data_IF_778407601710
#
_entry.id   IF_778407601710
#
_cell.length_a   1.000
_cell.length_b   1.000
_cell.length_c   1.000
_cell.angle_alpha   90.00
_cell.angle_beta   90.00
_cell.angle_gamma   90.00
#
_symmetry.space_group_name_H-M   'P 1'
#
loop_
_entity.id
_entity.type
_entity.pdbx_description
1 polymer ?
#
# COMPACT_ATOMS: atom_id res chain seq x y z
N UNK A 1 23.37 -21.77 -42.43
CA UNK A 1 24.19 -23.61 -42.69
C UNK A 1 23.99 -24.37 -41.13
N UNK A 2 23.04 -25.09 -40.70
CA UNK A 2 22.74 -26.74 -41.31
C UNK A 2 23.19 -27.40 -40.03
N UNK A 3 22.49 -27.56 -39.09
CA UNK A 3 22.12 -29.39 -38.63
C UNK A 3 23.65 -29.75 -37.41
N UNK A 4 22.90 -30.25 -36.39
CA UNK A 4 22.11 -31.55 -36.17
C UNK A 4 22.28 -32.85 -36.18
N UNK A 5 22.15 -33.05 -35.21
CA UNK A 5 21.81 -34.55 -34.37
C UNK A 5 20.80 -35.14 -33.30
N UNK A 6 19.45 -35.84 -33.95
CA UNK A 6 19.10 -36.33 -33.25
C UNK A 6 19.55 -37.81 -32.72
N UNK A 7 19.40 -38.44 -31.43
CA UNK A 7 18.71 -39.94 -31.26
C UNK A 7 17.72 -39.57 -29.66
N UNK A 8 16.35 -40.14 -29.94
CA UNK A 8 15.83 -40.95 -31.03
C UNK A 8 14.83 -42.16 -30.12
N UNK A 9 13.63 -41.80 -29.79
CA UNK A 9 12.37 -42.76 -29.36
C UNK A 9 12.88 -43.96 -28.46
N UNK A 10 12.10 -44.42 -27.74
CA UNK A 10 10.16 -44.59 -27.87
C UNK A 10 9.30 -45.17 -26.85
N UNK A 11 8.65 -44.73 -26.18
CA UNK A 11 7.07 -45.24 -26.15
C UNK A 11 6.62 -46.16 -25.67
N UNK A 12 5.83 -46.68 -25.20
CA UNK A 12 4.26 -47.26 -24.77
C UNK A 12 3.94 -47.87 -23.89
N UNK A 13 2.53 -48.06 -23.49
CA UNK A 13 1.88 -48.97 -22.66
C UNK A 13 0.96 -48.07 -22.02
N UNK A 14 -0.10 -47.93 -22.34
CA UNK A 14 -1.59 -47.77 -22.07
C UNK A 14 -2.55 -48.87 -20.82
N UNK A 15 -2.83 -48.65 -19.86
CA UNK A 15 -4.13 -49.23 -19.50
C UNK A 15 -5.15 -48.71 -18.54
N UNK A 16 -6.00 -48.76 -18.17
CA UNK A 16 -7.23 -47.73 -17.80
C UNK A 16 -7.96 -48.99 -16.61
N UNK A 17 -8.84 -48.42 -15.93
CA UNK A 17 -10.05 -48.29 -14.82
C UNK A 17 -10.12 -48.39 -13.47
N UNK A 18 -10.95 -47.79 -13.23
CA UNK A 18 -11.73 -48.13 -12.00
C UNK A 18 -11.55 -47.68 -10.20
N UNK A 19 -12.69 -47.16 -9.97
CA UNK A 19 -13.69 -47.42 -8.74
C UNK A 19 -12.91 -46.96 -7.63
N UNK A 20 -13.44 -46.01 -6.74
CA UNK A 20 -14.41 -46.84 -5.37
C UNK A 20 -13.26 -46.34 -4.13
N UNK A 21 -14.08 -45.91 -2.66
CA UNK A 21 -13.86 -46.27 -1.35
C UNK A 21 -13.27 -45.38 -0.53
N UNK A 22 -14.10 -44.94 0.39
CA UNK A 22 -13.10 -43.54 1.07
C UNK A 22 -12.59 -44.78 2.50
N UNK A 23 -11.67 -44.04 3.32
CA UNK A 23 -11.28 -44.63 4.68
C UNK A 23 -10.97 -43.71 5.91
N UNK A 24 -12.16 -43.47 6.64
CA UNK A 24 -11.98 -43.68 7.63
C UNK A 24 -10.65 -43.57 8.62
N UNK A 25 -10.81 -42.35 9.30
CA UNK A 25 -9.08 -42.22 10.37
C UNK A 25 -10.55 -41.90 11.98
N UNK A 26 -9.73 -43.14 12.57
CA UNK A 26 -10.11 -43.41 13.65
C UNK A 26 -10.16 -42.39 14.92
N UNK A 27 -10.84 -41.81 15.70
CA UNK A 27 -10.62 -41.21 16.84
C UNK A 27 -10.47 -41.74 17.87
N UNK A 28 -9.03 -40.90 18.31
CA UNK A 28 -8.31 -41.24 19.84
C UNK A 28 -9.10 -40.41 20.88
N UNK A 29 -9.76 -40.46 22.35
CA UNK A 29 -10.02 -40.17 22.95
C UNK A 29 -8.98 -39.83 24.17
N UNK A 30 -8.69 -38.58 24.59
CA UNK A 30 -7.90 -38.36 25.59
C UNK A 30 -6.95 -37.32 25.81
N UNK A 31 -6.84 -36.34 26.13
CA UNK A 31 -5.36 -35.19 26.51
C UNK A 31 -5.99 -34.02 26.36
N UNK A 32 -6.88 -33.28 27.71
CA UNK A 32 -6.67 -31.94 28.65
C UNK A 32 -6.53 -30.99 27.50
N UNK A 33 -7.69 -30.14 27.57
CA UNK A 33 -7.87 -28.45 27.71
C UNK A 33 -6.56 -27.39 27.28
N UNK A 34 -6.23 -27.63 25.61
CA UNK A 34 -5.20 -26.90 24.99
C UNK A 34 -6.54 -26.21 24.22
N UNK A 35 -6.91 -24.48 25.10
CA UNK A 35 -7.87 -23.76 24.20
C UNK A 35 -6.67 -23.37 22.97
N UNK A 36 -7.02 -23.45 22.48
CA UNK A 36 -6.63 -23.15 20.67
C UNK A 36 -7.35 -21.77 21.22
N UNK A 37 -6.97 -20.74 21.00
CA UNK A 37 -7.43 -19.29 20.90
C UNK A 37 -6.68 -19.29 19.02
N UNK A 38 -7.52 -19.97 18.20
CA UNK A 38 -8.01 -19.24 17.19
C UNK A 38 -8.34 -17.90 17.35
N UNK A 39 -7.03 -16.62 16.87
CA UNK A 39 -7.82 -15.88 16.02
C UNK A 39 -8.75 -16.29 15.17
N UNK A 40 -10.28 -16.70 15.44
CA UNK A 40 -11.22 -16.08 15.12
C UNK A 40 -11.36 -15.02 14.11
N UNK A 41 -10.67 -14.32 13.01
CA UNK A 41 -11.83 -14.14 12.54
C UNK A 41 -12.95 -15.15 12.64
N UNK A 42 -13.79 -14.24 12.95
CA UNK A 42 -15.27 -14.96 12.50
C UNK A 42 -15.21 -14.26 10.94
N UNK A 43 -15.28 -15.34 10.47
CA UNK A 43 -15.65 -15.18 8.64
C UNK A 43 -16.92 -14.06 8.79
N UNK A 44 -16.29 -12.74 8.96
CA UNK A 44 -17.31 -11.41 8.89
C UNK A 44 -18.33 -11.90 8.02
N UNK A 45 -19.60 -12.45 8.10
CA UNK A 45 -20.07 -12.73 7.07
C UNK A 45 -20.13 -11.76 5.98
N UNK A 46 -19.47 -11.87 4.69
CA UNK A 46 -19.66 -10.85 3.48
C UNK A 46 -20.93 -9.61 3.33
N UNK A 47 -20.91 -9.01 3.55
CA UNK A 47 -22.24 -7.85 3.13
C UNK A 47 -22.74 -8.57 2.14
N UNK A 48 -23.65 -8.93 1.73
CA UNK A 48 -24.89 -9.18 1.28
C UNK A 48 -25.25 -7.80 -0.09
N UNK A 49 -24.86 -7.79 -0.97
CA UNK A 49 -25.34 -6.88 -2.03
C UNK A 49 -26.07 -7.24 -3.02
N UNK A 50 -27.34 -6.76 -3.58
CA UNK A 50 -28.27 -6.88 -4.92
C UNK A 50 -28.29 -6.07 -5.40
N UNK A 51 -29.08 -5.67 -6.91
CA UNK A 51 -29.04 -4.85 -7.56
C UNK A 51 -29.06 -5.18 -9.11
N UNK A 52 -29.14 -4.03 -9.44
CA UNK A 52 -29.44 -4.10 -11.19
C UNK A 52 -28.29 -3.25 -11.87
N UNK A 53 -27.82 -3.72 -12.63
CA UNK A 53 -27.35 -2.48 -14.07
C UNK A 53 -28.03 -2.48 -14.95
N UNK A 54 -27.99 -0.81 -15.28
CA UNK A 54 -29.11 -0.54 -16.90
C UNK A 54 -27.84 0.61 -17.78
N UNK A 55 -28.56 0.29 -19.00
CA UNK A 55 -27.80 1.00 -20.07
C UNK A 55 -28.45 2.42 -19.35
N UNK A 56 -28.43 3.61 -19.91
CA UNK A 56 -28.65 4.95 -20.11
C UNK A 56 -30.16 4.84 -20.52
N UNK A 57 -30.40 3.99 -21.46
CA UNK A 57 -32.27 3.92 -21.95
C UNK A 57 -32.74 3.12 -21.30
N UNK A 58 -32.26 2.39 -19.92
CA UNK A 58 -32.98 1.35 -18.81
C UNK A 58 -32.72 0.17 -19.14
N UNK A 59 -32.06 -0.17 -20.53
CA UNK A 59 -32.19 -1.83 -21.01
C UNK A 59 -31.43 -2.53 -20.26
N UNK A 60 -31.51 -3.57 -19.38
CA UNK A 60 -29.99 -4.40 -18.81
C UNK A 60 -28.84 -4.51 -19.70
N UNK A 61 -27.63 -4.07 -19.06
CA UNK A 61 -26.46 -3.83 -19.02
C UNK A 61 -25.83 -5.56 -18.72
N UNK A 62 -26.09 -6.45 -19.87
CA UNK A 62 -25.99 -8.04 -19.36
C UNK A 62 -24.60 -8.20 -19.82
N UNK A 63 -23.20 -7.36 -20.51
CA UNK A 63 -22.23 -7.19 -20.60
C UNK A 63 -21.08 -6.60 -19.39
N UNK A 64 -21.79 -5.83 -18.28
CA UNK A 64 -21.29 -4.78 -17.11
C UNK A 64 -20.32 -5.34 -16.57
N UNK A 65 -19.94 -5.12 -15.71
CA UNK A 65 -18.74 -5.82 -14.92
C UNK A 65 -19.34 -4.78 -13.54
N UNK A 66 -19.68 -5.70 -12.44
CA UNK A 66 -19.78 -4.78 -11.29
C UNK A 66 -18.50 -5.14 -10.22
N UNK A 67 -18.17 -4.17 -9.34
CA UNK A 67 -16.76 -4.39 -8.54
C UNK A 67 -16.39 -3.59 -7.50
N UNK A 68 -15.45 -3.96 -6.81
CA UNK A 68 -14.76 -3.44 -5.48
C UNK A 68 -13.76 -3.02 -5.99
N UNK A 69 -12.90 -1.81 -4.78
CA UNK A 69 -11.64 -1.78 -5.10
C UNK A 69 -10.94 -1.61 -6.15
N UNK A 70 -11.24 -1.03 -7.55
CA UNK A 70 -10.58 -1.13 -8.84
C UNK A 70 -9.04 -0.93 -8.61
N UNK A 71 -8.76 -1.21 -10.10
CA UNK A 71 -6.89 -0.95 -10.29
C UNK A 71 -7.37 -0.41 -11.63
N UNK A 72 -6.61 0.84 -11.97
CA UNK A 72 -6.51 1.52 -13.03
C UNK A 72 -5.29 1.29 -13.74
N UNK A 73 -4.84 0.63 -14.88
CA UNK A 73 -3.27 0.42 -15.53
C UNK A 73 -3.21 0.60 -16.85
N UNK A 74 -4.20 1.48 -17.83
CA UNK A 74 -4.89 1.55 -19.05
C UNK A 74 -5.78 0.80 -19.59
N UNK A 75 -6.38 -0.10 -17.89
CA UNK A 75 -7.61 -1.03 -17.97
C UNK A 75 -7.75 -1.57 -16.71
N UNK A 76 -9.08 -1.24 -17.00
CA UNK A 76 -9.76 -1.93 -15.90
C UNK A 76 -9.67 -2.74 -15.29
N UNK A 77 -9.38 -3.05 -13.41
CA UNK A 77 -9.34 -4.15 -13.27
C UNK A 77 -9.65 -4.47 -11.67
N UNK A 78 -10.95 -4.75 -11.45
CA UNK A 78 -11.61 -4.96 -10.09
C UNK A 78 -10.66 -5.65 -8.84
N UNK A 79 -10.44 -5.42 -7.79
CA UNK A 79 -10.07 -6.71 -7.06
C UNK A 79 -11.12 -7.41 -6.19
N UNK A 80 -12.22 -7.03 -6.54
CA UNK A 80 -13.62 -7.94 -6.05
C UNK A 80 -14.57 -8.06 -7.44
N UNK A 81 -14.62 -9.15 -8.37
CA UNK A 81 -15.93 -9.05 -9.53
C UNK A 81 -17.04 -9.78 -9.05
N UNK A 82 -18.21 -8.67 -9.30
CA UNK A 82 -19.51 -9.53 -9.23
C UNK A 82 -19.91 -9.98 -10.53
N UNK A 83 -20.65 -11.37 -10.56
CA UNK A 83 -21.50 -11.58 -12.30
C UNK A 83 -22.53 -10.88 -12.54
N UNK A 84 -22.89 -10.26 -13.35
CA UNK A 84 -23.80 -9.68 -13.94
C UNK A 84 -24.92 -10.73 -15.12
N UNK A 85 -25.71 -11.15 -14.57
CA UNK A 85 -26.75 -11.83 -15.23
C UNK A 85 -27.55 -10.96 -16.70
N UNK A 86 -28.00 -11.86 -17.32
CA UNK A 86 -28.68 -11.85 -19.05
C UNK A 86 -29.68 -10.55 -18.47
N UNK A 87 -30.40 -10.54 -17.83
CA UNK A 87 -31.05 -9.96 -16.99
C UNK A 87 -30.69 -8.06 -16.35
N UNK A 88 -29.27 -8.21 -16.37
CA UNK A 88 -28.03 -7.14 -15.69
C UNK A 88 -28.78 -7.17 -14.60
N UNK A 89 -29.34 -8.43 -13.64
CA UNK A 89 -29.24 -8.38 -12.24
C UNK A 89 -27.60 -8.76 -11.56
N UNK A 90 -27.28 -8.37 -10.47
CA UNK A 90 -26.39 -8.96 -9.77
C UNK A 90 -26.30 -9.28 -8.40
N UNK A 91 -25.75 -10.07 -7.97
CA UNK A 91 -26.34 -10.47 -6.19
C UNK A 91 -24.32 -11.08 -5.77
N UNK A 92 -24.38 -10.54 -4.60
CA UNK A 92 -22.79 -10.90 -4.19
C UNK A 92 -22.59 -10.68 -2.65
N UNK A 93 -21.60 -11.01 -1.82
CA UNK A 93 -21.29 -10.13 -1.24
C UNK A 93 -19.55 -9.67 -0.90
N UNK A 94 -19.45 -9.13 -0.14
CA UNK A 94 -18.36 -7.98 0.44
C UNK A 94 -17.86 -8.36 1.17
N UNK A 95 -16.50 -8.71 1.43
CA UNK A 95 -15.61 -9.32 2.25
C UNK A 95 -14.43 -8.42 3.14
N UNK A 96 -14.71 -7.20 2.09
CA UNK A 96 -13.09 -6.31 2.67
C UNK A 96 -14.37 -5.37 3.41
N UNK A 97 -14.59 -4.75 4.70
CA UNK A 97 -15.07 -3.75 5.57
C UNK A 97 -14.40 -2.62 5.97
N UNK A 98 -13.72 -2.33 5.13
CA UNK A 98 -13.62 -0.21 5.52
C UNK A 98 -14.66 0.39 5.07
N UNK A 99 -15.51 1.15 5.48
CA UNK A 99 -16.57 2.25 5.34
C UNK A 99 -15.94 3.64 4.85
N UNK A 100 -16.43 4.54 4.44
CA UNK A 100 -17.39 3.87 3.29
C UNK A 100 -17.20 2.92 2.18
N UNK A 101 -17.92 2.27 1.41
CA UNK A 101 -17.89 1.54 0.12
C UNK A 101 -18.36 2.46 -0.68
N UNK A 102 -17.82 1.66 -1.95
CA UNK A 102 -17.96 2.02 -3.17
C UNK A 102 -17.90 0.79 -4.38
N UNK A 103 -19.22 0.62 -5.36
CA UNK A 103 -19.45 -0.01 -6.45
C UNK A 103 -19.13 0.63 -7.45
N UNK A 104 -18.52 0.44 -8.61
CA UNK A 104 -18.21 0.74 -10.08
C UNK A 104 -18.86 0.06 -10.62
N UNK A 105 -19.72 0.12 -11.59
CA UNK A 105 -19.87 -1.31 -12.90
C UNK A 105 -19.82 -0.14 -14.18
N UNK A 106 -18.95 -0.99 -15.01
CA UNK A 106 -18.52 -0.57 -16.23
C UNK A 106 -18.91 -1.41 -17.47
N UNK A 107 -19.27 -0.99 -18.56
CA UNK A 107 -19.77 -1.83 -19.56
C UNK A 107 -18.48 -2.58 -20.15
N UNK A 108 -17.95 -3.54 -20.93
CA UNK A 108 -17.05 -4.48 -21.59
C UNK A 108 -16.15 -3.70 -22.13
N UNK A 109 -16.72 -1.95 -22.94
CA UNK A 109 -15.47 -1.56 -23.60
C UNK A 109 -15.13 -0.42 -22.97
N UNK A 110 -15.31 -0.34 -21.55
CA UNK A 110 -14.99 0.59 -20.52
C UNK A 110 -15.38 1.94 -20.84
N UNK A 111 -16.75 2.19 -21.75
CA UNK A 111 -16.56 3.59 -22.21
C UNK A 111 -18.08 4.04 -21.42
N UNK A 112 -18.83 3.21 -20.65
CA UNK A 112 -20.05 3.53 -19.79
C UNK A 112 -19.78 3.00 -18.65
N UNK A 113 -20.32 3.94 -17.31
CA UNK A 113 -19.99 3.36 -16.04
C UNK A 113 -20.88 4.03 -15.20
N UNK A 114 -21.24 3.40 -13.84
CA UNK A 114 -21.95 4.04 -12.90
C UNK A 114 -20.95 3.76 -11.67
N UNK A 115 -21.72 4.69 -10.17
CA UNK A 115 -20.85 4.64 -9.37
C UNK A 115 -21.60 4.98 -7.91
N UNK A 116 -21.46 4.18 -7.36
CA UNK A 116 -22.40 4.02 -6.21
C UNK A 116 -21.68 3.66 -4.59
N UNK A 117 -21.87 4.91 -3.81
CA UNK A 117 -21.38 4.32 -2.22
C UNK A 117 -22.40 4.30 -1.94
N UNK A 118 -22.22 2.84 -1.08
CA UNK A 118 -23.24 1.85 -0.29
C UNK A 118 -23.05 2.86 0.87
N UNK A 119 -24.75 2.93 1.32
CA UNK A 119 -25.29 3.37 2.27
C UNK A 119 -25.91 2.06 3.16
N UNK A 120 -26.09 1.86 4.44
CA UNK A 120 -26.83 1.26 5.19
C UNK A 120 -28.57 0.69 4.45
N UNK A 121 -28.90 1.91 3.84
CA UNK A 121 -30.03 1.52 3.36
C UNK A 121 -30.32 0.93 1.71
N UNK A 122 -28.94 0.70 1.29
CA UNK A 122 -28.95 0.08 -0.04
C UNK A 122 -28.71 -1.44 0.42
N UNK A 123 -28.14 -1.66 1.73
CA UNK A 123 -28.06 -3.07 1.67
C UNK A 123 -29.14 -3.54 2.48
N UNK A 124 -30.40 -3.23 2.43
CA UNK A 124 -31.73 -3.54 2.60
C UNK A 124 -32.36 -4.11 1.96
N UNK A 125 -32.27 -3.97 0.60
CA UNK A 125 -32.48 -4.74 -0.82
C UNK A 125 -31.90 -4.16 -1.87
N UNK A 126 -32.88 -4.35 -3.03
CA UNK A 126 -31.80 -4.19 -4.79
C UNK A 126 -31.60 -2.70 -4.54
N UNK A 127 -30.68 -2.67 -5.13
CA UNK A 127 -30.53 -1.05 -5.80
C UNK A 127 -29.84 -1.02 -7.29
N UNK A 128 -30.44 -0.01 -8.29
CA UNK A 128 -30.20 0.22 -9.70
C UNK A 128 -28.67 1.31 -9.80
N UNK A 129 -27.66 0.60 -10.65
CA UNK A 129 -26.89 1.33 -11.59
C UNK A 129 -27.12 1.85 -12.61
N UNK A 130 -27.21 2.74 -13.12
CA UNK A 130 -27.18 3.36 -14.33
C UNK A 130 -26.26 3.94 -15.17
N UNK A 131 -25.89 3.17 -15.90
CA UNK A 131 -24.41 3.70 -16.72
C UNK A 131 -24.65 4.98 -17.81
N UNK A 132 -23.67 5.65 -17.35
CA UNK A 132 -23.56 6.49 -18.20
C UNK A 132 -22.35 6.99 -18.89
N UNK A 133 -22.23 7.68 -19.96
CA UNK A 133 -20.80 7.82 -20.88
C UNK A 133 -19.62 8.75 -19.72
N UNK A 134 -18.41 7.75 -20.22
CA UNK A 134 -17.46 8.20 -18.91
C UNK A 134 -16.88 9.61 -19.70
N UNK A 135 -16.36 10.22 -19.14
CA UNK A 135 -15.17 11.48 -19.31
C UNK A 135 -14.00 11.42 -18.63
N UNK A 136 -13.01 11.84 -19.66
CA UNK A 136 -12.05 11.33 -19.69
C UNK A 136 -11.42 12.92 -18.93
N UNK A 137 -10.94 12.83 -17.59
CA UNK A 137 -10.46 13.45 -16.86
C UNK A 137 -8.90 13.71 -17.04
N UNK A 138 -7.96 14.45 -17.13
CA UNK A 138 -6.67 14.82 -17.36
C UNK A 138 -5.62 15.22 -17.07
N UNK A 139 -4.36 15.20 -17.06
CA UNK A 139 -3.97 16.10 -16.26
C UNK A 139 -2.14 15.98 -16.03
N UNK A 140 -1.30 16.71 -15.48
CA UNK A 140 -0.22 16.77 -15.31
C UNK A 140 0.62 16.96 -13.80
N UNK A 141 0.99 16.12 -12.94
CA UNK A 141 1.67 16.34 -11.76
C UNK A 141 2.82 17.09 -11.81
N UNK A 142 3.34 18.26 -11.06
CA UNK A 142 4.24 18.60 -11.03
C UNK A 142 4.82 19.12 -9.94
N UNK A 143 6.18 18.62 -9.57
CA UNK A 143 6.84 19.65 -8.30
C UNK A 143 8.43 20.24 -8.82
N UNK A 144 8.05 21.20 -8.77
CA UNK A 144 9.61 22.37 -9.43
C UNK A 144 10.30 22.38 -8.46
N UNK A 145 10.31 21.97 -7.12
CA UNK A 145 11.53 21.87 -6.20
C UNK A 145 11.60 21.02 -6.30
N UNK A 146 11.51 19.36 -6.82
CA UNK A 146 11.59 18.18 -6.70
C UNK A 146 12.25 18.12 -7.99
N UNK A 147 12.20 18.74 -9.22
CA UNK A 147 12.40 18.98 -10.58
C UNK A 147 11.38 17.20 -11.04
N UNK A 148 12.69 16.63 -11.63
CA UNK A 148 11.37 15.33 -12.71
C UNK A 148 10.97 14.65 -11.09
N UNK A 149 9.69 14.17 -11.52
CA UNK A 149 8.86 12.72 -10.36
C UNK A 149 9.28 11.74 -10.84
N UNK A 150 9.71 11.40 -10.09
CA UNK A 150 9.66 9.57 -10.09
C UNK A 150 8.24 8.57 -10.32
N UNK A 151 7.94 7.96 -10.34
CA UNK A 151 7.01 7.00 -10.09
C UNK A 151 5.38 7.71 -9.14
N UNK A 152 4.33 8.08 -10.05
CA UNK A 152 3.70 8.85 -9.24
C UNK A 152 2.76 7.55 -8.80
N UNK A 153 2.10 7.34 -7.41
CA UNK A 153 0.99 6.48 -6.82
C UNK A 153 -0.46 7.92 -6.91
N UNK A 154 -1.54 7.47 -7.93
CA UNK A 154 -2.91 8.05 -7.29
C UNK A 154 -3.81 7.45 -7.28
N UNK A 155 -4.74 7.75 -6.65
CA UNK A 155 -6.04 7.14 -6.40
C UNK A 155 -7.02 8.14 -6.63
N UNK A 156 -8.39 7.40 -6.75
CA UNK A 156 -9.48 8.33 -7.33
C UNK A 156 -10.40 7.97 -5.69
N UNK A 157 -10.90 8.95 -4.84
CA UNK A 157 -11.76 8.55 -3.62
C UNK A 157 -13.04 9.31 -3.91
N UNK A 158 -14.00 8.87 -3.39
CA UNK A 158 -15.97 9.70 -3.34
C UNK A 158 -15.67 10.93 -2.14
N UNK A 159 -15.98 12.02 -2.17
CA UNK A 159 -15.92 12.87 -1.14
C UNK A 159 -16.64 12.67 0.56
N UNK A 160 -16.70 11.20 0.53
CA UNK A 160 -16.83 10.57 1.79
C UNK A 160 -15.89 9.82 2.13
N UNK A 161 -14.85 9.77 1.43
CA UNK A 161 -13.63 8.94 1.28
C UNK A 161 -13.94 7.64 1.03
N UNK A 162 -14.76 7.40 0.44
CA UNK A 162 -14.44 5.64 -0.21
C UNK A 162 -13.24 5.54 -1.68
N UNK A 163 -12.27 4.56 -1.46
CA UNK A 163 -11.45 4.48 -2.43
C UNK A 163 -12.45 3.88 -3.90
N UNK A 164 -12.27 4.87 -4.78
CA UNK A 164 -12.64 4.05 -5.94
C UNK A 164 -12.03 3.27 -6.82
N UNK A 165 -10.89 3.81 -6.95
CA UNK A 165 -9.58 2.98 -7.56
C UNK A 165 -8.37 3.42 -7.27
N UNK A 166 -6.94 2.61 -7.73
CA UNK A 166 -5.89 3.12 -7.60
C UNK A 166 -5.05 3.38 -8.94
N UNK A 167 -3.99 3.93 -9.07
CA UNK A 167 -3.32 4.62 -10.35
C UNK A 167 -2.23 4.43 -10.26
N UNK A 168 -1.82 3.44 -10.87
CA UNK A 168 -0.20 3.75 -11.13
C UNK A 168 0.79 4.68 -12.32
N UNK A 169 1.12 5.44 -12.04
CA UNK A 169 1.95 6.60 -13.31
C UNK A 169 3.51 6.27 -13.09
N UNK A 170 3.30 6.00 -14.58
CA UNK A 170 5.03 5.84 -15.02
C UNK A 170 5.76 7.06 -15.25
N UNK A 171 4.66 8.25 -15.76
CA UNK A 171 4.85 9.91 -16.03
C UNK A 171 4.10 10.64 -15.23
N UNK A 172 4.34 11.51 -14.78
CA UNK A 172 3.43 12.21 -14.05
C UNK A 172 2.34 12.86 -14.47
N UNK A 173 2.00 11.83 -15.85
CA UNK A 173 0.60 12.54 -16.89
C UNK A 173 0.04 11.81 -16.45
N UNK A 174 -1.68 11.71 -16.82
CA UNK A 174 -3.21 11.09 -16.16
C UNK A 174 -3.90 11.40 -17.49
N UNK A 175 -4.46 10.27 -17.52
CA UNK A 175 -5.88 10.30 -18.50
C UNK A 175 -7.02 8.83 -17.70
N UNK A 176 -7.68 9.08 -16.67
CA UNK A 176 -8.55 8.64 -16.33
C UNK A 176 -10.35 8.91 -16.71
N UNK A 177 -10.89 7.79 -17.42
CA UNK A 177 -12.39 7.48 -17.64
C UNK A 177 -12.83 7.53 -16.03
N UNK A 178 -13.78 8.28 -15.91
CA UNK A 178 -14.77 8.37 -14.98
C UNK A 178 -16.42 8.71 -14.99
N UNK A 179 -17.10 8.44 -14.41
CA UNK A 179 -18.77 8.29 -14.45
C UNK A 179 -18.86 10.26 -14.17
N UNK A 180 -19.67 10.59 -14.29
CA UNK A 180 -20.35 12.16 -13.75
C UNK A 180 -20.56 12.02 -12.46
N UNK A 181 -20.24 13.15 -11.52
CA UNK A 181 -20.11 12.80 -10.52
C UNK A 181 -19.00 13.42 -9.80
N UNK A 182 -18.87 13.60 -8.11
CA UNK A 182 -17.82 14.55 -7.20
C UNK A 182 -16.94 13.62 -7.02
N UNK A 183 -15.94 13.82 -6.50
CA UNK A 183 -14.54 13.11 -6.24
C UNK A 183 -13.27 13.57 -5.79
N UNK A 184 -12.23 13.25 -5.02
CA UNK A 184 -10.89 13.64 -4.60
C UNK A 184 -9.86 12.86 -5.22
N UNK A 185 -9.24 13.66 -6.02
CA UNK A 185 -8.14 13.05 -6.81
C UNK A 185 -6.74 13.20 -5.85
N UNK A 186 -6.41 12.07 -5.40
CA UNK A 186 -5.24 11.71 -4.37
C UNK A 186 -4.46 11.59 -5.35
N UNK A 187 -2.89 12.43 -4.96
CA UNK A 187 -1.77 12.18 -5.52
C UNK A 187 -0.66 12.07 -4.59
N UNK A 188 0.50 11.07 -5.06
CA UNK A 188 1.67 11.09 -4.27
C UNK A 188 3.08 10.72 -4.76
N UNK A 189 4.16 11.29 -4.64
CA UNK A 189 5.26 11.07 -5.31
C UNK A 189 6.22 10.65 -4.47
N UNK A 190 7.39 10.35 -4.62
CA UNK A 190 8.05 10.21 -4.20
C UNK A 190 9.63 11.95 -3.31
N UNK A 191 9.44 11.84 -1.86
CA UNK A 191 9.06 13.30 -1.52
C UNK A 191 8.39 14.33 -1.58
N UNK A 192 7.18 14.19 -1.81
CA UNK A 192 6.10 14.94 -1.91
C UNK A 192 5.10 14.73 -0.69
N UNK A 193 4.19 15.46 -0.12
CA UNK A 193 3.12 15.83 0.75
C UNK A 193 1.85 15.07 -0.43
N UNK A 194 1.47 14.16 0.20
CA UNK A 194 0.19 13.65 -0.34
C UNK A 194 -1.03 14.86 -1.15
N UNK A 195 -0.99 15.31 -2.53
CA UNK A 195 -2.10 15.80 -2.58
C UNK A 195 -3.74 15.46 -2.74
N UNK A 196 -4.33 15.94 -2.00
CA UNK A 196 -5.68 16.18 -1.98
C UNK A 196 -7.10 17.00 -2.57
N UNK A 197 -7.30 16.75 -4.12
CA UNK A 197 -7.83 17.84 -5.02
C UNK A 197 -8.84 17.44 -5.02
N UNK A 198 -10.09 18.51 -4.61
CA UNK A 198 -11.71 17.88 -5.06
C UNK A 198 -11.84 18.25 -6.75
N UNK A 199 -12.61 17.28 -6.97
CA UNK A 199 -12.84 17.73 -8.89
C UNK A 199 -14.11 17.52 -9.15
N UNK A 200 -14.86 17.65 -10.05
CA UNK A 200 -16.34 17.55 -10.34
C UNK A 200 -16.39 17.53 -12.05
N UNK A 201 -16.96 15.88 -12.37
CA UNK A 201 -17.03 15.32 -13.42
C UNK A 201 -18.18 15.76 -13.63
N UNK A 202 -18.43 16.23 -15.42
CA UNK A 202 -19.63 16.98 -15.59
C UNK A 202 -19.91 15.50 -16.83
N UNK A 203 -21.33 16.01 -17.23
CA UNK A 203 -21.76 15.00 -18.41
C UNK A 203 -22.22 16.09 -19.71
N UNK A 204 -20.49 16.77 -19.81
CA UNK A 204 -20.39 17.91 -20.80
C UNK A 204 -19.40 17.35 -21.44
N UNK A 205 -18.66 16.91 -21.25
CA UNK A 205 -17.56 16.47 -21.81
C UNK A 205 -15.95 16.04 -21.22
N UNK A 206 -14.32 15.82 -22.00
CA UNK A 206 -13.33 15.84 -21.21
C UNK A 206 -12.86 16.66 -20.65
N UNK A 207 -12.44 16.49 -19.04
CA UNK A 207 -11.67 17.26 -18.26
C UNK A 207 -10.61 17.50 -17.99
N UNK A 208 -9.84 18.89 -18.34
CA UNK A 208 -8.44 19.05 -18.10
C UNK A 208 -8.09 19.72 -16.92
N UNK A 209 -7.49 19.18 -16.45
CA UNK A 209 -7.07 19.77 -15.00
C UNK A 209 -5.73 20.59 -14.70
N UNK A 210 -5.02 20.54 -16.40
CA UNK A 210 -4.25 21.05 -16.40
C UNK A 210 -2.94 20.68 -15.93
N UNK A 211 -2.23 21.59 -15.29
CA UNK A 211 -0.54 21.29 -14.32
C UNK A 211 -1.40 21.09 -12.77
N UNK A 212 -0.94 20.03 -12.26
CA UNK A 212 -1.33 20.39 -11.18
C UNK A 212 -0.33 19.91 -10.27
N UNK A 213 -0.06 20.77 -8.75
CA UNK A 213 1.40 21.08 -8.66
C UNK A 213 1.07 20.20 -7.41
N UNK A 214 1.70 19.52 -6.53
CA UNK A 214 2.49 18.46 -5.21
C UNK A 214 3.47 19.40 -4.96
N UNK A 215 3.13 19.34 -3.19
CA UNK A 215 4.41 20.16 -2.62
C UNK A 215 4.98 19.26 -2.02
N UNK A 216 6.33 19.46 -2.06
CA UNK A 216 7.34 18.92 -1.64
C UNK A 216 7.25 18.09 0.23
N UNK A 217 8.15 17.58 0.78
CA UNK A 217 7.73 17.29 1.77
C UNK A 217 8.91 18.17 2.75
N UNK A 218 9.14 18.51 4.41
CA UNK A 218 10.25 19.04 4.81
C UNK A 218 11.71 18.85 4.82
N UNK A 219 11.57 17.07 4.96
CA UNK A 219 12.71 16.03 4.46
C UNK A 219 13.03 16.39 2.88
N UNK A 220 12.52 16.82 2.09
CA UNK A 220 12.49 17.04 0.82
C UNK A 220 13.56 18.48 1.12
N UNK A 221 13.03 19.48 1.06
CA UNK A 221 13.51 21.00 1.35
C UNK A 221 14.67 21.17 2.26
N UNK A 222 14.80 19.84 2.78
CA UNK A 222 16.29 19.73 3.79
C UNK A 222 17.19 18.84 3.29
N UNK A 223 16.97 18.59 1.86
CA UNK A 223 18.06 17.61 0.95
C UNK A 223 19.38 19.03 0.81
N UNK A 224 20.33 17.89 0.83
CA UNK A 224 22.09 18.88 1.03
C UNK A 224 22.20 19.63 1.91
N UNK A 225 21.53 19.49 2.95
CA UNK A 225 21.61 20.65 4.09
C UNK A 225 21.56 19.92 5.34
N UNK A 226 22.14 20.05 6.58
CA UNK A 226 21.66 19.31 7.83
C UNK A 226 20.46 19.15 7.87
N UNK A 227 19.92 18.06 8.61
CA UNK A 227 18.22 17.84 9.28
C UNK A 227 18.26 18.99 10.65
N UNK A 228 16.91 18.91 10.61
CA UNK A 228 16.60 18.97 12.17
C UNK A 228 17.16 18.21 13.09
N UNK A 229 17.58 18.68 14.33
CA UNK A 229 17.94 17.91 15.11
C UNK A 229 17.08 17.45 15.81
N UNK A 230 17.55 15.83 16.65
CA UNK A 230 15.93 14.74 17.03
C UNK A 230 16.49 14.71 18.53
N UNK A 231 15.62 14.41 19.15
CA UNK A 231 15.56 14.16 20.50
C UNK A 231 14.87 12.60 20.71
N UNK A 232 15.16 12.22 21.35
CA UNK A 232 14.28 10.45 21.86
C UNK A 232 14.05 10.86 23.42
N UNK A 233 12.90 10.46 23.95
CA UNK A 233 12.47 10.44 24.94
C UNK A 233 13.36 9.11 25.64
N UNK A 234 13.20 8.25 25.53
CA UNK A 234 14.31 7.04 25.76
C UNK A 234 14.71 6.47 24.51
N UNK A 235 15.88 5.07 24.86
CA UNK A 235 16.31 4.68 23.65
C UNK A 235 16.87 3.53 24.29
N UNK A 236 17.04 2.51 22.93
CA UNK A 236 17.62 1.04 23.20
C UNK A 236 18.71 0.88 22.08
N UNK A 237 20.17 0.03 22.60
CA UNK A 237 21.07 0.03 21.73
C UNK A 237 21.86 1.65 21.36
N UNK A 238 21.46 2.53 21.88
CA UNK A 238 22.37 4.04 21.77
C UNK A 238 22.02 4.73 23.48
N UNK A 239 22.69 6.01 23.28
CA UNK A 239 22.16 6.70 24.79
C UNK A 239 20.67 7.67 23.96
N UNK A 240 20.14 7.62 24.82
CA UNK A 240 19.04 8.75 24.27
C UNK A 240 19.16 10.01 23.89
N UNK A 241 20.08 10.88 24.39
CA UNK A 241 20.95 11.82 23.74
C UNK A 241 21.68 12.03 22.60
N UNK A 242 22.25 11.29 22.02
CA UNK A 242 22.95 10.87 20.79
C UNK A 242 22.05 11.40 19.80
N UNK A 243 23.17 12.37 19.03
CA UNK A 243 22.49 13.28 17.76
C UNK A 243 23.78 12.45 16.21
N UNK A 244 22.90 13.38 15.15
CA UNK A 244 23.54 13.34 14.36
C UNK A 244 25.37 13.75 13.91
N UNK A 245 25.54 14.24 15.37
CA UNK A 245 27.70 14.76 14.76
C UNK A 245 27.80 13.75 15.42
N UNK A 246 27.49 12.89 16.46
CA UNK A 246 28.25 11.37 16.70
C UNK A 246 28.44 10.50 15.82
N UNK A 247 27.71 10.93 14.59
CA UNK A 247 28.25 10.17 13.51
C UNK A 247 28.69 10.36 12.21
N UNK A 248 29.31 11.73 12.07
CA UNK A 248 30.40 12.41 11.45
C UNK A 248 31.16 11.35 11.28
N UNK A 249 31.17 10.89 9.59
CA UNK A 249 32.37 10.27 9.01
C UNK A 249 31.40 8.77 8.88
N UNK A 250 30.03 8.66 9.36
CA UNK A 250 29.24 7.60 8.60
C UNK A 250 28.34 8.06 7.82
N UNK A 251 28.03 7.24 7.16
CA UNK A 251 26.08 7.11 6.42
C UNK A 251 25.32 6.75 7.50
N UNK A 252 24.12 7.58 7.92
CA UNK A 252 23.19 7.44 8.77
C UNK A 252 21.99 7.22 8.07
N UNK A 253 20.92 5.99 8.32
CA UNK A 253 19.55 5.97 8.18
C UNK A 253 18.77 5.79 9.03
N UNK A 254 18.43 7.46 9.42
CA UNK A 254 17.53 7.56 10.02
C UNK A 254 15.68 6.56 9.38
N UNK A 255 15.00 5.83 10.38
CA UNK A 255 14.06 5.18 9.83
C UNK A 255 13.10 5.94 11.05
N UNK A 256 11.83 6.76 10.48
CA UNK A 256 10.97 6.81 11.00
C UNK A 256 9.54 5.64 10.99
N UNK A 257 9.28 5.43 12.48
CA UNK A 257 8.18 4.21 12.13
C UNK A 257 7.59 4.18 13.27
N UNK A 258 6.50 2.97 13.41
CA UNK A 258 5.18 2.82 14.13
C UNK A 258 4.93 1.17 14.31
N UNK A 259 5.19 0.89 15.32
CA UNK A 259 4.35 -0.32 15.69
C UNK A 259 2.88 -0.93 15.22
N UNK A 260 1.74 -0.05 14.91
CA UNK A 260 0.87 0.13 14.24
C UNK A 260 0.47 -0.25 13.07
N UNK A 261 2.13 0.51 12.10
CA UNK A 261 1.84 -0.15 10.70
C UNK A 261 2.17 -1.40 10.47
N UNK A 262 1.26 -1.76 9.30
CA UNK A 262 1.95 -3.15 8.91
C UNK A 262 2.97 -3.31 8.08
N UNK A 263 2.62 -1.88 7.36
CA UNK A 263 4.15 -1.79 6.44
C UNK A 263 5.55 -2.00 7.46
N UNK A 264 5.67 -1.40 8.21
CA UNK A 264 6.84 -0.58 9.48
C UNK A 264 7.27 -2.44 10.17
N UNK A 265 6.12 -3.02 10.46
CA UNK A 265 6.40 -3.88 11.32
C UNK A 265 6.90 -5.75 10.07
N UNK A 266 5.91 -5.66 9.01
CA UNK A 266 6.10 -7.15 8.14
C UNK A 266 6.60 -6.58 6.93
N UNK A 267 7.51 -4.98 6.65
CA UNK A 267 8.60 -5.35 5.31
C UNK A 267 9.58 -4.50 6.50
N UNK A 268 9.54 -3.19 6.52
CA UNK A 268 10.24 -2.29 6.89
C UNK A 268 11.63 -3.00 8.13
N UNK A 269 11.18 -3.20 9.18
CA UNK A 269 12.00 -3.54 10.50
C UNK A 269 12.62 -5.29 9.56
N UNK A 270 12.17 -6.39 9.09
CA UNK A 270 12.77 -7.17 8.89
C UNK A 270 13.76 -7.05 7.44
N UNK A 271 13.62 -5.79 7.12
CA UNK A 271 14.31 -5.47 5.64
C UNK A 271 15.56 -4.92 6.60
N UNK A 272 15.47 -4.13 7.18
CA UNK A 272 16.71 -3.35 8.20
C UNK A 272 17.48 -4.86 8.93
N UNK A 273 16.61 -5.56 9.14
CA UNK A 273 17.64 -6.78 10.07
C UNK A 273 18.57 -7.44 9.01
N UNK A 274 17.97 -7.34 7.52
CA UNK A 274 18.94 -8.26 7.03
C UNK A 274 19.67 -7.14 6.55
N UNK A 275 19.54 -5.83 6.29
CA UNK A 275 20.57 -4.69 5.91
C UNK A 275 22.06 -5.13 6.40
N UNK A 276 21.69 -4.74 8.12
CA UNK A 276 22.80 -4.93 8.99
C UNK A 276 23.55 -6.46 9.40
N UNK A 277 22.73 -7.26 9.04
CA UNK A 277 23.27 -8.93 9.13
C UNK A 277 24.22 -8.91 7.80
N UNK A 278 23.66 -8.49 6.49
CA UNK A 278 23.96 -8.56 4.97
C UNK A 278 26.07 -7.55 5.21
N UNK A 279 25.66 -6.66 6.05
CA UNK A 279 26.46 -5.60 6.41
C UNK A 279 27.36 -5.68 7.85
N UNK A 280 27.50 -6.81 8.40
CA UNK A 280 27.95 -6.75 9.78
C UNK A 280 30.11 -6.80 9.60
N UNK A 281 30.09 -5.93 10.94
CA UNK A 281 31.93 -5.72 10.45
C UNK A 281 32.15 -4.58 9.61
N UNK A 282 30.93 -4.12 9.17
CA UNK A 282 31.17 -2.41 8.87
C UNK A 282 30.11 -1.23 9.32
N UNK A 283 30.03 -1.58 10.94
CA UNK A 283 29.13 -0.55 11.87
C UNK A 283 30.21 1.21 11.80
N UNK A 284 31.86 1.34 11.57
CA UNK A 284 32.33 2.17 11.26
C UNK A 284 32.06 2.51 9.98
N UNK A 285 31.05 2.60 9.35
CA UNK A 285 30.74 3.04 7.75
C UNK A 285 29.19 3.54 7.99
N UNK A 286 28.39 2.75 8.85
CA UNK A 286 27.36 3.24 9.04
C UNK A 286 26.65 2.97 10.06
N UNK A 287 25.31 4.15 10.47
CA UNK A 287 24.74 3.40 11.64
C UNK A 287 23.11 4.09 10.82
N UNK A 288 22.34 2.91 11.42
CA UNK A 288 20.74 2.83 11.44
C UNK A 288 20.01 3.53 13.30
N UNK A 289 19.23 4.61 13.21
CA UNK A 289 18.70 5.07 14.51
C UNK A 289 17.18 5.14 13.74
N UNK A 290 16.02 4.33 14.27
CA UNK A 290 14.94 3.65 14.29
C UNK A 290 13.77 4.63 15.17
N UNK A 291 13.63 5.79 15.15
CA UNK A 291 12.88 6.64 15.56
C UNK A 291 10.71 6.10 15.64
N UNK A 292 10.52 5.98 16.60
CA UNK A 292 9.63 5.32 16.78
C UNK A 292 8.19 6.50 17.37
N UNK A 293 7.72 6.26 16.86
CA UNK A 293 6.20 7.83 17.07
C UNK A 293 5.99 8.12 18.07
N UNK A 294 4.95 8.92 18.54
CA UNK A 294 4.87 8.98 19.85
C UNK A 294 3.91 8.19 20.38
N UNK A 295 3.32 7.64 21.28
CA UNK A 295 2.53 6.40 22.05
C UNK A 295 2.82 5.41 22.44
N UNK A 296 4.16 5.49 22.86
CA UNK A 296 4.93 4.68 23.93
C UNK A 296 6.05 5.16 24.54
N UNK A 297 5.50 5.46 25.81
CA UNK A 297 6.25 6.10 27.28
C UNK A 297 7.39 5.65 27.25
N UNK A 298 7.63 4.05 26.99
CA UNK A 298 9.14 3.45 27.54
C UNK A 298 8.95 2.47 26.55
N UNK A 299 10.52 1.58 26.75
CA UNK A 299 10.59 0.56 25.58
C UNK A 299 9.91 -0.33 26.08
N UNK A 300 9.50 -1.14 27.44
CA UNK A 300 8.77 -1.85 27.78
C UNK A 300 7.04 -1.81 27.19
N UNK A 301 6.71 -0.42 26.94
CA UNK A 301 5.82 -0.40 26.66
C UNK A 301 5.64 -0.70 25.12
N UNK A 302 6.52 -0.50 24.40
CA UNK A 302 6.78 -0.89 23.05
C UNK A 302 7.22 -2.25 22.73
N UNK A 303 7.97 -2.77 23.39
CA UNK A 303 8.17 -4.31 23.52
C UNK A 303 6.89 -5.22 23.78
N UNK A 304 5.88 -4.86 24.98
CA UNK A 304 4.14 -5.75 25.07
C UNK A 304 3.49 -5.28 23.54
N UNK A 305 3.39 -3.70 22.90
CA UNK A 305 2.94 -4.03 21.73
C UNK A 305 3.58 -4.63 20.60
N UNK A 306 4.79 -5.06 20.46
CA UNK A 306 5.37 -5.87 19.27
C UNK A 306 5.54 -7.40 19.98
N UNK A 307 5.00 -8.21 20.93
CA UNK A 307 5.42 -9.16 21.41
C UNK A 307 4.54 -10.04 20.03
N UNK A 308 3.63 -9.68 19.73
CA UNK A 308 2.89 -10.69 18.51
C UNK A 308 3.73 -10.63 16.92
N UNK A 309 4.17 -9.70 16.99
CA UNK A 309 4.87 -8.77 15.94
C UNK A 309 6.37 -10.11 15.69
N UNK A 310 6.62 -9.95 16.98
CA UNK A 310 7.89 -10.34 16.96
C UNK A 310 7.83 -11.87 17.27
N UNK A 311 7.09 -12.53 17.91
CA UNK A 311 6.64 -14.24 17.59
C UNK A 311 6.21 -14.56 16.42
N UNK A 312 5.24 -13.73 15.69
CA UNK A 312 5.02 -13.86 14.18
C UNK A 312 5.95 -13.75 13.35
N UNK A 313 5.96 -12.33 13.08
CA UNK A 313 6.98 -11.32 11.59
C UNK A 313 8.38 -11.29 11.84
N UNK A 314 8.77 -11.37 12.93
CA UNK A 314 10.12 -11.41 13.47
C UNK A 314 10.40 -12.49 13.49
N UNK A 315 9.81 -13.38 13.55
CA UNK A 315 10.44 -14.78 14.06
C UNK A 315 11.22 -15.42 15.08
N UNK A 316 10.65 -14.22 16.47
CA UNK A 316 11.41 -14.05 17.21
C UNK A 316 12.25 -13.16 17.61
N UNK A 317 12.87 -12.82 16.66
CA UNK A 317 13.91 -11.47 16.15
C UNK A 317 14.10 -10.35 17.08
N UNK A 318 14.88 -9.64 17.83
CA UNK A 318 14.43 -8.18 18.03
C UNK A 318 15.40 -7.50 16.63
N UNK A 319 14.67 -5.81 16.44
CA UNK A 319 15.48 -5.56 15.62
C UNK A 319 17.20 -5.10 16.12
N UNK A 320 17.59 -5.37 14.99
CA UNK A 320 19.29 -5.38 15.23
C UNK A 320 19.50 -3.93 14.89
N UNK A 321 19.25 -3.39 14.94
CA UNK A 321 19.58 -1.49 14.84
C UNK A 321 18.91 -0.92 16.12
N UNK A 322 19.44 0.61 16.26
CA UNK A 322 18.97 1.23 17.77
C UNK A 322 17.70 1.90 17.58
N UNK A 323 17.28 1.69 18.46
CA UNK A 323 15.31 2.11 18.24
C UNK A 323 15.30 3.53 19.68
N UNK A 324 14.22 4.32 18.74
CA UNK A 324 14.70 5.72 20.36
C UNK A 324 13.27 6.27 20.21
N UNK A 325 12.80 6.44 20.68
CA UNK A 325 10.98 6.78 21.76
C UNK A 325 11.09 8.05 21.45
N UNK A 326 10.09 9.02 20.35
CA UNK A 326 9.91 10.49 20.49
C UNK A 326 8.53 10.24 21.10
N UNK A 327 8.41 10.12 22.45
CA UNK A 327 7.20 10.10 22.76
C UNK A 327 6.33 11.69 23.23
N UNK A 328 7.03 13.07 22.68
CA UNK A 328 6.57 13.72 23.02
C UNK A 328 5.75 14.47 21.41
N UNK A 329 6.84 13.99 20.33
CA UNK A 329 6.28 14.40 19.00
C UNK A 329 7.71 14.99 18.37
N UNK A 330 7.63 15.90 19.03
CA UNK A 330 9.07 16.98 18.79
C UNK A 330 9.83 16.72 17.83
N UNK A 331 10.98 15.73 17.52
CA UNK A 331 11.05 15.13 16.44
C UNK A 331 10.05 15.07 15.35
N UNK A 332 9.31 14.27 15.65
CA UNK A 332 8.36 14.11 14.18
C UNK A 332 7.89 15.13 13.62
N UNK A 333 7.47 16.36 14.67
CA UNK A 333 6.70 17.60 13.80
C UNK A 333 8.22 18.29 13.36
N UNK A 334 9.06 18.16 13.72
CA UNK A 334 10.45 19.15 13.40
C UNK A 334 10.98 18.42 12.28
N UNK A 335 10.67 17.30 11.90
CA UNK A 335 10.94 16.52 11.05
C UNK A 335 9.79 16.83 9.50
N UNK A 336 8.94 16.95 10.22
CA UNK A 336 7.75 17.11 9.49
C UNK A 336 7.18 15.47 8.56
N UNK A 337 7.00 14.67 9.59
CA UNK A 337 6.79 13.15 9.31
C UNK A 337 5.53 13.35 9.27
N UNK A 338 5.26 12.90 7.57
CA UNK A 338 3.32 12.78 7.77
C UNK A 338 2.85 11.42 7.45
N UNK A 339 4.01 10.27 7.35
CA UNK A 339 3.27 8.53 7.22
C UNK A 339 4.65 7.98 7.79
N UNK A 340 4.43 6.10 8.17
CA UNK A 340 4.98 5.59 8.14
C UNK A 340 4.97 4.87 7.12
N UNK A 341 6.05 3.94 6.95
CA UNK A 341 7.66 4.21 7.77
C UNK A 341 8.36 5.51 6.04
N UNK A 342 8.96 6.12 7.03
CA UNK A 342 9.77 7.53 6.31
C UNK A 342 11.27 7.06 6.72
N UNK A 343 12.15 7.16 5.72
CA UNK A 343 13.62 6.90 5.88
C UNK A 343 13.92 8.22 4.95
N UNK A 344 14.93 8.41 5.99
CA UNK A 344 15.85 9.86 5.85
C UNK A 344 17.44 9.21 6.03
N UNK A 345 18.14 8.99 4.52
CA UNK A 345 19.77 8.91 4.16
C UNK A 345 20.75 10.36 4.73
N UNK A 346 21.45 10.38 5.43
CA UNK A 346 22.09 11.31 5.69
C UNK A 346 23.92 11.20 5.05
N UNK A 347 24.57 11.88 5.11
CA UNK A 347 25.80 11.53 4.11
C UNK A 347 26.91 11.67 5.43
N UNK A 348 27.90 11.21 4.89
CA UNK A 348 29.12 11.70 6.55
C UNK A 348 29.55 13.14 6.82
N UNK A 349 29.28 14.06 6.10
CA UNK A 349 28.97 15.31 6.39
C UNK A 349 27.61 15.93 7.40
N UNK A 350 27.17 14.65 7.10
CA UNK A 350 25.74 15.10 8.42
C UNK A 350 23.82 15.87 7.49
N UNK A 351 24.56 15.93 5.94
CA UNK A 351 23.83 16.44 4.72
C UNK A 351 22.49 15.57 4.73
N UNK A 352 21.22 15.39 4.30
CA UNK A 352 20.42 14.96 3.36
C UNK A 352 20.44 14.75 2.79
N UNK A 353 20.43 13.47 2.11
CA UNK A 353 20.83 12.90 0.55
C UNK A 353 19.31 12.84 -0.19
N UNK A 354 19.27 13.95 -1.31
CA UNK A 354 18.17 13.93 -2.00
C UNK A 354 17.48 12.45 -2.23
N UNK A 355 16.82 11.78 -2.16
CA UNK A 355 15.70 10.83 -2.28
C UNK A 355 16.55 9.67 -1.56
N UNK A 356 17.06 9.88 -0.24
CA UNK A 356 17.33 8.83 0.47
C UNK A 356 17.02 7.44 0.74
N UNK A 357 17.14 6.50 0.58
CA UNK A 357 16.80 5.25 0.58
C UNK A 357 18.28 3.58 1.83
N UNK A 358 17.40 3.22 1.88
CA UNK A 358 18.53 1.69 2.59
C UNK A 358 18.89 1.18 1.56
N UNK A 359 18.61 1.13 0.05
CA UNK A 359 19.19 0.91 -1.26
C UNK A 359 19.87 1.65 -1.69
N UNK A 360 20.30 2.79 -1.49
CA UNK A 360 21.01 3.53 -2.07
C UNK A 360 22.25 3.66 -0.51
N UNK A 361 21.95 3.38 0.79
CA UNK A 361 22.60 3.36 1.73
C UNK A 361 23.53 1.91 1.15
N UNK A 362 23.04 0.96 0.70
CA UNK A 362 23.81 -0.12 0.28
C UNK A 362 24.86 -0.06 -0.65
N UNK A 363 24.13 1.17 -1.74
CA UNK A 363 25.16 1.24 -2.92
C UNK A 363 26.32 2.09 -2.63
N UNK A 364 26.13 2.97 -1.75
CA UNK A 364 27.37 3.96 -1.16
C UNK A 364 28.31 2.60 -0.52
N UNK A 365 27.55 1.89 0.07
CA UNK A 365 28.46 0.99 1.41
C UNK A 365 29.20 0.08 0.31
N UNK A 366 28.50 -0.40 -0.82
CA UNK A 366 29.42 -1.31 -2.28
C UNK A 366 30.30 -0.05 -2.48
N UNK A 367 30.46 0.92 -2.87
CA UNK A 367 31.40 1.64 -3.59
C UNK A 367 32.43 2.00 -2.71
N UNK A 368 32.35 1.80 -1.64
CA UNK A 368 33.65 2.55 -0.68
C UNK A 368 34.05 1.31 -0.25
N UNK A 369 34.42 0.29 -1.13
CA UNK A 369 35.13 -1.18 -0.92
C UNK A 369 36.42 -0.98 -1.50
#
# INVERSE_FOLDING_TARGET
MVAGTRYGTRARGATTVGGGEAAMIRRVRGGVAGVLLFAALAAADGIPVDGRVVTADGEPAADAVVGFEWQFRGKWVPFQRLGVGKDGGFTGELHWTHRPMVLLALDSAGRNGALRVLKDEDLKGPFELKLQPLQEVTGTLECPELGALGPVTAAVETPEGARVFRISLKEPKFTIPLPPGDYILKAVAFDSKELQKPITVKADGPLDLGAVALEPTAIARAWGKEPHAFRATAARGVDPGVTLADYRGRWVLVAFWSADSADCTRALVPRLNALVERWKGSEERFAILALHEPGAATLADLDKRLEKVKAGSWQGKDPAFPILLDDTGETWRAWGVEKTPTLVLVDPEGKVVKQGTDQMLEARLREGK
#
